data_IF_472802913212
#
_entry.id   IF_472802913212
#
_cell.length_a   1.000
_cell.length_b   1.000
_cell.length_c   1.000
_cell.angle_alpha   90.00
_cell.angle_beta   90.00
_cell.angle_gamma   90.00
#
_symmetry.space_group_name_H-M   'P 1'
#
loop_
_entity.id
_entity.type
_entity.pdbx_description
1 polymer ?
#
# COMPACT_ATOMS: atom_id res chain seq x y z
N UNK A 1 10.65 -3.45 -4.57
CA UNK A 1 11.88 -2.43 -5.59
C UNK A 1 10.82 -1.33 -6.40
N UNK A 2 12.04 -0.49 -6.53
CA UNK A 2 11.29 0.93 -6.50
C UNK A 2 12.18 1.42 -7.65
N UNK A 3 10.79 2.01 -8.85
CA UNK A 3 11.40 2.05 -9.95
C UNK A 3 10.81 3.46 -10.47
N UNK A 4 12.23 4.42 -11.34
CA UNK A 4 11.39 6.03 -11.54
C UNK A 4 11.56 6.28 -12.75
N UNK A 5 10.17 6.89 -13.09
CA UNK A 5 9.70 7.07 -14.00
C UNK A 5 9.60 8.49 -14.30
N UNK A 6 9.82 8.75 -15.41
CA UNK A 6 9.04 10.00 -15.94
C UNK A 6 7.83 10.28 -16.68
N UNK A 7 7.08 10.98 -16.52
CA UNK A 7 5.61 11.00 -16.64
C UNK A 7 5.75 12.73 -17.36
N UNK A 8 5.32 12.93 -18.75
CA UNK A 8 5.38 14.46 -19.22
C UNK A 8 6.77 15.38 -18.28
N UNK A 9 6.54 16.05 -17.44
CA UNK A 9 7.53 17.21 -17.05
C UNK A 9 7.37 16.69 -15.32
N UNK A 10 6.87 15.31 -14.82
CA UNK A 10 6.53 15.13 -13.09
C UNK A 10 7.42 13.82 -13.38
N UNK A 11 8.58 14.11 -12.35
CA UNK A 11 9.30 12.94 -11.44
C UNK A 11 8.44 11.76 -10.85
N UNK A 12 8.04 10.62 -11.14
CA UNK A 12 7.26 9.40 -10.08
C UNK A 12 8.38 8.66 -9.91
N UNK A 13 8.17 8.17 -8.64
CA UNK A 13 8.87 6.94 -8.12
C UNK A 13 7.96 6.23 -7.44
N UNK A 14 8.29 5.02 -7.87
CA UNK A 14 6.68 3.93 -7.60
C UNK A 14 7.41 2.62 -6.78
N UNK A 15 7.08 2.11 -5.41
CA UNK A 15 7.60 1.27 -4.65
C UNK A 15 5.86 -0.10 -4.46
N UNK A 16 6.32 -1.10 -5.59
CA UNK A 16 5.15 -1.70 -5.38
C UNK A 16 5.04 -3.36 -4.17
N UNK A 17 4.94 -2.66 -2.68
CA UNK A 17 4.84 -4.02 -1.88
C UNK A 17 3.65 -4.74 -2.57
N UNK A 18 2.72 -4.75 -3.74
CA UNK A 18 1.95 -6.05 -3.79
C UNK A 18 2.49 -6.81 -4.26
N UNK A 19 3.27 -6.93 -5.14
CA UNK A 19 4.11 -7.57 -6.07
C UNK A 19 5.50 -8.22 -5.00
N UNK A 20 5.72 -7.22 -4.30
CA UNK A 20 6.92 -7.97 -3.21
C UNK A 20 6.04 -6.76 -1.64
N UNK A 21 5.46 -8.12 -1.01
CA UNK A 21 5.11 -7.91 0.04
C UNK A 21 6.63 -7.73 1.12
N UNK A 22 6.12 -6.85 2.32
CA UNK A 22 6.82 -7.23 2.99
C UNK A 22 7.11 -8.45 3.94
N UNK A 23 8.01 -8.39 4.67
CA UNK A 23 8.19 -9.92 5.71
C UNK A 23 6.96 -9.89 6.55
N UNK A 24 6.22 -8.83 7.06
CA UNK A 24 5.28 -9.13 7.98
C UNK A 24 3.51 -9.15 7.01
N UNK A 25 3.91 -8.84 5.70
CA UNK A 25 2.32 -8.93 5.08
C UNK A 25 2.27 -7.56 4.11
N UNK A 26 2.99 -6.89 4.91
CA UNK A 26 2.44 -4.99 4.35
C UNK A 26 2.69 -5.41 3.08
N UNK A 27 1.32 -4.66 2.58
CA UNK A 27 1.14 -4.77 1.08
C UNK A 27 0.25 -3.32 0.93
N UNK A 28 1.10 -2.71 -0.26
CA UNK A 28 0.56 -1.59 -1.01
C UNK A 28 1.26 -1.41 -2.07
N UNK A 29 0.79 -0.57 -2.93
CA UNK A 29 1.30 0.63 -3.90
C UNK A 29 1.84 2.08 -3.72
N UNK A 30 3.17 2.11 -3.38
CA UNK A 30 3.24 3.76 -2.99
C UNK A 30 4.09 4.37 -4.02
N UNK A 31 3.66 5.60 -4.54
CA UNK A 31 3.86 6.85 -5.89
C UNK A 31 4.11 7.68 -5.14
N UNK A 32 5.39 8.15 -5.50
CA UNK A 32 5.68 9.55 -5.58
C UNK A 32 5.75 10.45 -6.19
N UNK A 33 5.29 11.11 -5.99
CA UNK A 33 4.61 12.24 -7.77
C UNK A 33 5.61 13.82 -7.05
N UNK A 34 6.57 14.13 -8.27
CA UNK A 34 6.51 15.57 -8.40
C UNK A 34 5.20 16.55 -8.75
N UNK A 35 4.57 17.21 -7.39
CA UNK A 35 3.79 17.75 -8.25
C UNK A 35 4.58 19.30 -8.36
N UNK A 36 4.31 20.09 -9.63
CA UNK A 36 4.58 21.55 -9.76
C UNK A 36 3.90 22.34 -9.39
N UNK A 37 3.80 23.26 -8.20
CA UNK A 37 2.55 23.95 -7.47
C UNK A 37 3.48 25.40 -8.35
N UNK A 38 2.76 25.85 -8.65
CA UNK A 38 2.90 27.47 -9.53
C UNK A 38 2.35 28.26 -8.22
N UNK A 39 3.69 28.91 -7.48
CA UNK A 39 3.38 29.86 -6.61
C UNK A 39 4.40 31.20 -6.87
N UNK A 40 3.56 32.34 -7.35
CA UNK A 40 3.75 33.42 -7.18
C UNK A 40 4.90 33.76 -8.15
N UNK A 41 6.30 33.02 -7.45
CA UNK A 41 7.15 33.34 -8.77
C UNK A 41 8.42 32.29 -8.60
N UNK A 42 7.97 31.38 -8.72
CA UNK A 42 8.67 30.07 -8.97
C UNK A 42 7.86 28.78 -9.46
N UNK A 43 8.48 28.13 -9.99
CA UNK A 43 7.59 26.90 -10.44
C UNK A 43 8.49 25.82 -9.29
N UNK A 44 7.87 25.45 -8.40
CA UNK A 44 7.92 24.52 -7.53
C UNK A 44 7.68 23.22 -7.13
N UNK A 45 8.45 22.14 -7.37
CA UNK A 45 8.01 20.68 -7.20
C UNK A 45 7.73 20.09 -5.95
N UNK A 46 6.51 19.34 -5.63
CA UNK A 46 6.51 18.89 -4.01
C UNK A 46 6.62 17.72 -4.16
N UNK A 47 7.18 16.93 -3.31
CA UNK A 47 6.92 15.27 -3.17
C UNK A 47 5.59 15.17 -2.92
N UNK A 48 4.77 14.23 -3.51
CA UNK A 48 3.33 14.16 -2.67
C UNK A 48 3.29 12.65 -2.80
N UNK A 49 3.37 11.84 -1.36
CA UNK A 49 3.25 10.35 -1.31
C UNK A 49 1.58 9.90 -1.78
N UNK A 50 1.82 8.94 -2.51
CA UNK A 50 0.19 8.75 -2.82
C UNK A 50 0.23 6.95 -2.64
N UNK A 51 -0.51 6.32 -1.61
CA UNK A 51 -0.80 5.25 -1.55
C UNK A 51 -1.89 4.37 -1.89
N UNK A 52 -1.91 3.73 -2.80
CA UNK A 52 -2.65 2.94 -3.73
C UNK A 52 -3.01 1.29 -2.65
N UNK A 53 -4.02 1.29 -2.29
CA UNK A 53 -4.00 0.06 -1.44
C UNK A 53 -5.51 -0.66 -1.70
N UNK A 54 -6.20 -2.18 -1.22
CA UNK A 54 -6.91 -2.45 -1.46
C UNK A 54 -8.12 -2.65 -0.10
N UNK A 55 -9.60 -2.73 0.19
CA UNK A 55 -9.64 -2.21 1.41
C UNK A 55 -9.17 -3.67 2.18
N UNK A 56 -8.84 -4.90 1.98
CA UNK A 56 -8.14 -5.38 2.57
C UNK A 56 -7.07 -5.26 3.31
N UNK A 57 -5.96 -4.09 2.54
CA UNK A 57 -4.60 -4.19 2.64
C UNK A 57 -4.60 -3.27 3.73
N UNK A 58 -5.91 -2.05 3.65
CA UNK A 58 -6.03 -0.76 4.12
C UNK A 58 -6.29 -1.17 5.76
N UNK A 59 -7.68 -2.73 5.92
CA UNK A 59 -7.72 -3.04 7.22
C UNK A 59 -6.58 -3.98 7.82
N UNK A 60 -5.65 -4.64 7.01
CA UNK A 60 -4.83 -4.77 7.64
C UNK A 60 -3.74 -3.62 8.53
N UNK A 61 -3.22 -2.80 7.70
CA UNK A 61 -2.30 -2.09 7.74
C UNK A 61 -2.51 -0.86 9.35
N UNK A 62 -3.95 -0.91 8.98
CA UNK A 62 -4.28 -0.07 10.48
C UNK A 62 -4.51 -1.07 11.49
N UNK A 63 -4.70 -2.59 11.41
CA UNK A 63 -4.72 -3.11 12.50
C UNK A 63 -3.26 -3.57 12.94
N UNK A 64 -1.59 -3.87 11.71
CA UNK A 64 -0.85 -3.76 12.47
C UNK A 64 -0.09 -2.48 13.32
N UNK A 65 -0.29 -1.37 12.89
CA UNK A 65 -0.46 0.28 13.26
C UNK A 65 -0.64 -0.23 14.80
N UNK A 66 -2.26 -0.97 15.15
CA UNK A 66 -2.75 -0.71 16.77
C UNK A 66 -2.27 -1.61 17.17
N UNK A 67 -1.31 -2.62 16.99
CA UNK A 67 -0.82 -4.02 17.34
C UNK A 67 0.53 -3.50 18.01
N UNK A 68 1.23 -2.75 16.81
CA UNK A 68 2.60 -2.48 16.83
C UNK A 68 3.14 -0.98 17.99
N UNK A 69 1.90 -0.41 17.83
CA UNK A 69 2.22 0.95 18.86
C UNK A 69 1.90 0.64 19.68
N UNK A 70 0.97 -0.51 20.38
CA UNK A 70 1.13 -0.81 21.82
C UNK A 70 2.40 -1.47 23.12
N UNK A 71 3.62 -2.21 21.50
CA UNK A 71 4.67 -2.50 22.17
C UNK A 71 4.97 -2.95 23.54
N UNK A 72 3.89 -3.92 23.73
CA UNK A 72 3.96 -5.09 24.78
C UNK A 72 4.41 -6.31 24.07
N UNK A 73 4.95 -6.45 23.12
CA UNK A 73 5.12 -7.79 22.70
C UNK A 73 6.42 -8.35 22.95
N UNK A 74 6.73 -9.27 23.64
CA UNK A 74 8.34 -10.14 23.86
C UNK A 74 8.38 -10.68 22.52
N UNK A 75 7.84 -10.95 22.08
CA UNK A 75 8.06 -11.93 20.77
C UNK A 75 7.78 -11.37 19.25
N UNK A 76 9.06 -10.75 18.38
CA UNK A 76 8.54 -9.91 17.70
C UNK A 76 8.54 -10.87 16.76
N UNK A 77 9.04 -11.63 16.71
CA UNK A 77 9.21 -13.00 15.19
C UNK A 77 8.00 -13.31 15.27
N UNK A 78 7.35 -14.33 16.57
CA UNK A 78 6.04 -14.83 16.72
C UNK A 78 5.00 -13.61 16.00
N UNK A 79 5.10 -12.09 16.25
CA UNK A 79 3.90 -11.39 15.86
C UNK A 79 4.28 -11.00 14.15
N UNK A 80 5.71 -10.93 13.59
CA UNK A 80 5.76 -10.89 12.48
C UNK A 80 4.97 -11.76 11.36
N UNK A 81 4.97 -13.42 12.19
CA UNK A 81 4.75 -14.59 11.42
C UNK A 81 3.17 -14.61 11.83
N UNK A 82 2.44 -14.05 12.82
CA UNK A 82 0.63 -13.63 12.91
C UNK A 82 0.38 -12.67 11.69
N UNK A 83 1.23 -11.49 12.11
CA UNK A 83 0.61 -10.86 10.94
C UNK A 83 0.53 -11.13 9.65
N UNK A 84 1.54 -11.53 8.92
CA UNK A 84 2.02 -12.64 7.74
C UNK A 84 0.57 -12.90 7.70
N UNK A 85 0.45 -14.02 8.30
CA UNK A 85 -0.85 -14.78 8.04
C UNK A 85 -1.82 -14.39 7.79
N UNK A 86 -2.38 -13.21 8.65
CA UNK A 86 -3.68 -12.31 8.57
C UNK A 86 -3.45 -12.26 6.99
N UNK A 87 -2.56 -11.39 7.37
CA UNK A 87 -2.40 -10.61 5.67
C UNK A 87 -2.69 -11.47 4.56
N UNK A 88 -2.35 -12.86 4.16
CA UNK A 88 -2.32 -14.24 3.44
C UNK A 88 -3.71 -14.35 3.44
N UNK A 89 -4.65 -14.38 4.71
CA UNK A 89 -5.80 -14.90 4.85
C UNK A 89 -6.87 -13.56 4.27
N UNK A 90 -6.53 -12.20 4.28
CA UNK A 90 -7.20 -10.72 3.98
C UNK A 90 -7.17 -11.19 2.23
N UNK A 91 -5.77 -11.40 1.99
CA UNK A 91 -5.44 -11.70 0.30
C UNK A 91 -6.76 -12.88 -0.41
N UNK A 92 -6.93 -13.94 0.06
CA UNK A 92 -7.52 -14.78 -0.12
C UNK A 92 -8.91 -14.58 0.11
N UNK A 93 -9.60 -14.26 0.79
CA UNK A 93 -11.02 -13.49 1.34
C UNK A 93 -11.22 -12.52 0.29
N UNK A 94 -10.41 -11.36 -0.08
CA UNK A 94 -10.63 -10.64 -0.97
C UNK A 94 -10.44 -11.13 -2.36
N UNK A 95 -9.93 -11.89 -2.98
CA UNK A 95 -9.49 -12.34 -3.89
C UNK A 95 -11.24 -13.37 -4.14
N UNK A 96 -12.03 -13.86 -3.35
CA UNK A 96 -12.99 -14.45 -3.54
C UNK A 96 -13.96 -13.88 -3.70
N UNK A 97 -13.70 -12.90 -2.92
CA UNK A 97 -14.92 -11.80 -3.22
C UNK A 97 -14.61 -10.75 -4.61
N UNK A 98 -13.65 -11.10 -5.15
CA UNK A 98 -13.52 -10.39 -6.68
C UNK A 98 -14.24 -11.43 -7.66
N UNK A 99 -14.56 -12.48 -7.31
CA UNK A 99 -15.36 -13.36 -8.22
C UNK A 99 -16.67 -12.88 -8.80
N UNK A 100 -17.60 -12.16 -7.89
CA UNK A 100 -18.61 -11.40 -7.87
C UNK A 100 -18.30 -10.34 -8.95
N UNK A 101 -17.56 -9.83 -9.02
CA UNK A 101 -17.04 -8.62 -9.92
C UNK A 101 -17.08 -9.08 -11.49
N UNK A 102 -16.30 -10.17 -11.83
CA UNK A 102 -16.09 -10.85 -12.74
C UNK A 102 -17.26 -10.80 -13.65
N UNK A 103 -18.45 -10.80 -12.92
CA UNK A 103 -19.86 -11.62 -13.73
C UNK A 103 -20.55 -9.66 -13.70
N UNK A 104 -20.97 -9.44 -14.84
CA UNK A 104 -21.93 -7.96 -14.87
C UNK A 104 -22.93 -7.99 -14.43
N UNK A 105 -23.37 -6.62 -13.41
CA UNK A 105 -23.99 -6.82 -13.34
C UNK A 105 -25.63 -6.51 -14.23
N UNK A 106 -26.42 -7.15 -14.17
CA UNK A 106 -27.47 -6.94 -15.27
C UNK A 106 -28.49 -5.84 -14.38
N UNK A 107 -28.65 -4.69 -14.70
CA UNK A 107 -29.48 -3.79 -14.52
C UNK A 107 -30.95 -3.91 -15.40
#
# INVERSE_FOLDING_TARGET
>A
EIGVRLVGSEMCIETDYIENPKPNGYRSHHVILGVNVCCLDANEYYPVEVQLRTISMDFWAAMEHRVSYKKQYDNKEQRVAELLQYSNILEKMEKEFEKYNDHPVEM
#
